data_IF_258328536008
#
_entry.id   IF_258328536008
#
_cell.length_a   1.000
_cell.length_b   1.000
_cell.length_c   1.000
_cell.angle_alpha   90.00
_cell.angle_beta   90.00
_cell.angle_gamma   90.00
#
_symmetry.space_group_name_H-M   'P 1'
#
loop_
_entity.id
_entity.type
_entity.pdbx_description
1 polymer ?
#
# COMPACT_ATOMS: atom_id res chain seq x y z
N UNK A 1 -12.99 13.18 -8.18
CA UNK A 1 -11.37 12.26 -8.05
C UNK A 1 -10.71 12.22 -9.06
N UNK A 2 -10.42 13.86 -10.03
CA UNK A 2 -9.53 13.67 -11.58
C UNK A 2 -8.12 14.46 -10.68
N UNK A 3 -7.59 14.69 -9.70
CA UNK A 3 -6.23 15.57 -9.64
C UNK A 3 -5.08 14.44 -10.26
N UNK A 4 -5.07 13.07 -9.48
CA UNK A 4 -4.11 12.58 -9.84
C UNK A 4 -3.87 12.28 -11.51
N UNK A 5 -5.54 11.91 -12.31
CA UNK A 5 -5.27 11.63 -13.66
C UNK A 5 -4.76 12.90 -14.32
N UNK A 6 -5.24 13.88 -13.76
CA UNK A 6 -4.86 15.37 -14.33
C UNK A 6 -3.50 15.08 -14.42
N UNK A 7 -2.59 15.39 -12.97
CA UNK A 7 -1.16 16.00 -12.97
C UNK A 7 -0.80 14.54 -13.57
N UNK A 8 -1.16 13.58 -13.60
CA UNK A 8 -0.37 12.80 -14.70
C UNK A 8 -0.31 12.89 -16.35
N UNK A 9 -1.24 13.21 -16.73
CA UNK A 9 -1.76 13.80 -18.36
C UNK A 9 -0.77 15.15 -18.54
N UNK A 10 -0.92 16.05 -17.52
CA UNK A 10 -0.11 17.34 -17.34
C UNK A 10 1.13 17.01 -17.42
N UNK A 11 1.87 15.89 -17.10
CA UNK A 11 3.06 15.49 -17.19
C UNK A 11 3.76 15.17 -18.49
N UNK A 12 2.66 14.89 -18.99
CA UNK A 12 3.30 14.20 -20.61
C UNK A 12 3.51 12.49 -20.27
N UNK A 13 3.42 11.72 -18.97
CA UNK A 13 3.19 10.58 -18.89
C UNK A 13 2.13 10.10 -19.32
N UNK A 14 2.25 8.99 -20.22
CA UNK A 14 1.02 7.64 -20.90
C UNK A 14 0.17 6.75 -19.96
N UNK A 15 -0.53 7.23 -19.13
CA UNK A 15 -1.22 5.80 -18.48
C UNK A 15 -2.00 5.13 -19.66
N UNK A 16 -2.03 3.93 -19.17
CA UNK A 16 -2.66 2.62 -20.01
C UNK A 16 -3.60 1.89 -18.86
N UNK A 17 -4.80 2.47 -18.59
CA UNK A 17 -5.83 1.31 -17.89
C UNK A 17 -6.17 0.17 -18.12
N UNK A 18 -7.14 -1.04 -17.24
CA UNK A 18 -7.36 -2.04 -17.77
C UNK A 18 -5.98 -2.98 -17.99
N UNK A 19 -5.06 -2.92 -17.52
CA UNK A 19 -3.51 -3.52 -17.84
C UNK A 19 -2.91 -4.30 -16.54
N UNK A 20 -2.12 -5.63 -16.75
CA UNK A 20 -1.85 -6.28 -16.04
C UNK A 20 -0.56 -6.94 -16.70
N UNK A 21 0.53 -6.27 -16.28
CA UNK A 21 1.20 -7.38 -16.33
C UNK A 21 1.35 -8.89 -16.20
N UNK A 22 1.77 -9.85 -16.75
CA UNK A 22 1.49 -11.11 -17.41
C UNK A 22 2.78 -11.96 -17.03
N UNK A 23 4.10 -11.32 -17.88
CA UNK A 23 4.80 -12.13 -18.09
C UNK A 23 6.68 -11.20 -17.88
N UNK A 24 7.87 -11.42 -17.67
CA UNK A 24 8.74 -11.09 -17.49
C UNK A 24 9.62 -11.19 -19.03
N UNK A 25 10.07 -10.53 -19.23
CA UNK A 25 11.03 -11.40 -20.63
C UNK A 25 12.10 -10.36 -20.23
N UNK A 26 13.57 -11.53 -19.94
CA UNK A 26 15.09 -11.16 -19.52
C UNK A 26 16.06 -10.83 -20.89
N UNK A 27 16.46 -10.44 -21.31
CA UNK A 27 17.90 -9.92 -22.16
C UNK A 27 19.17 -10.84 -21.54
N UNK A 28 19.70 -10.56 -20.94
CA UNK A 28 20.80 -11.56 -19.49
C UNK A 28 20.01 -11.28 -18.19
N UNK A 29 20.27 -12.50 -17.39
CA UNK A 29 20.08 -12.90 -16.08
C UNK A 29 19.70 -11.40 -14.99
N UNK A 30 20.86 -10.72 -15.02
CA UNK A 30 20.69 -9.22 -14.42
C UNK A 30 19.87 -8.02 -15.37
N UNK A 31 19.15 -8.33 -16.30
CA UNK A 31 18.59 -6.94 -17.14
C UNK A 31 17.37 -7.56 -17.91
N UNK A 32 16.07 -7.10 -17.73
CA UNK A 32 14.45 -7.12 -17.85
C UNK A 32 14.66 -6.39 -19.68
N UNK A 33 14.27 -7.30 -20.78
CA UNK A 33 13.93 -6.23 -21.39
C UNK A 33 12.63 -5.97 -21.99
N UNK A 34 11.77 -6.64 -21.96
CA UNK A 34 10.24 -6.60 -21.75
C UNK A 34 9.36 -6.86 -20.38
N UNK A 35 8.26 -6.18 -20.35
CA UNK A 35 7.14 -6.61 -19.55
C UNK A 35 6.09 -7.43 -20.68
N UNK A 36 5.41 -8.05 -20.21
CA UNK A 36 4.30 -8.55 -21.61
C UNK A 36 2.97 -8.51 -20.19
N UNK A 37 2.10 -7.33 -21.00
CA UNK A 37 0.74 -7.10 -20.43
C UNK A 37 -0.06 -7.77 -21.29
N UNK A 38 -1.22 -8.21 -20.48
CA UNK A 38 -2.58 -8.59 -20.80
C UNK A 38 -3.72 -7.37 -20.80
N UNK A 39 -4.00 -6.44 -21.73
CA UNK A 39 -5.35 -6.01 -21.94
C UNK A 39 -6.13 -6.07 -22.57
N UNK A 40 -7.13 -5.40 -23.20
CA UNK A 40 -8.02 -5.13 -24.55
C UNK A 40 -7.59 -5.09 -25.67
N UNK A 41 -6.17 -4.85 -25.90
CA UNK A 41 -5.54 -5.56 -26.87
C UNK A 41 -4.72 -7.11 -26.74
N UNK A 42 -4.72 -7.90 -26.35
CA UNK A 42 -4.82 -8.86 -25.81
C UNK A 42 -3.17 -8.73 -25.16
N UNK A 43 -2.42 -9.62 -25.66
CA UNK A 43 -0.77 -10.03 -24.66
C UNK A 43 -0.04 -8.89 -25.71
N UNK A 44 0.57 -7.70 -24.85
CA UNK A 44 1.16 -7.24 -25.70
C UNK A 44 2.40 -6.77 -24.71
N UNK A 45 3.33 -6.89 -25.80
CA UNK A 45 5.28 -6.25 -25.25
C UNK A 45 5.55 -5.13 -24.77
N UNK A 46 5.72 -4.48 -23.65
CA UNK A 46 6.61 -2.85 -23.85
C UNK A 46 8.10 -3.48 -23.45
N UNK A 47 8.79 -2.33 -23.98
CA UNK A 47 10.22 -2.23 -24.09
C UNK A 47 11.03 -0.94 -23.32
N UNK A 48 11.48 -0.65 -22.38
CA UNK A 48 12.38 0.09 -21.76
C UNK A 48 13.56 0.21 -20.84
N UNK A 49 14.06 1.08 -21.51
CA UNK A 49 15.46 0.94 -20.52
C UNK A 49 15.71 0.51 -19.28
N UNK A 50 14.79 1.49 -18.38
CA UNK A 50 14.28 0.96 -17.08
C UNK A 50 12.88 0.80 -16.84
N UNK A 51 12.60 -0.27 -15.78
CA UNK A 51 11.86 -0.60 -15.45
C UNK A 51 11.40 -0.26 -13.63
N UNK A 52 9.78 0.56 -13.02
CA UNK A 52 9.92 0.58 -11.96
C UNK A 52 8.81 -0.72 -11.63
N UNK A 53 9.36 -1.23 -10.73
CA UNK A 53 7.98 -1.91 -9.86
C UNK A 53 7.22 -1.45 -8.63
N UNK A 54 6.05 -0.61 -9.23
CA UNK A 54 4.94 -0.52 -8.54
C UNK A 54 3.54 -1.07 -8.40
N UNK A 55 4.01 -2.71 -8.52
CA UNK A 55 2.38 -3.38 -8.38
C UNK A 55 2.22 -3.60 -7.02
N UNK A 56 2.59 -3.39 -5.94
CA UNK A 56 2.50 -3.51 -4.42
C UNK A 56 2.80 -4.68 -4.29
N UNK A 57 3.05 -5.86 -5.43
CA UNK A 57 3.47 -7.48 -4.70
C UNK A 57 4.45 -7.90 -5.52
N UNK A 58 5.68 -6.91 -5.89
CA UNK A 58 6.79 -6.89 -6.56
C UNK A 58 6.75 -8.10 -7.47
N UNK A 59 5.98 -7.62 -8.63
CA UNK A 59 5.69 -9.17 -9.73
C UNK A 59 6.48 -8.83 -10.38
N UNK A 60 6.69 -7.87 -11.18
CA UNK A 60 7.97 -7.53 -11.93
C UNK A 60 9.29 -7.96 -11.48
N UNK A 61 10.03 -7.53 -10.46
CA UNK A 61 10.64 -7.87 -9.58
C UNK A 61 10.82 -9.49 -9.75
N UNK A 62 9.95 -9.80 -8.82
CA UNK A 62 10.11 -11.60 -8.78
C UNK A 62 10.18 -11.77 -9.63
N UNK A 63 9.65 -12.06 -10.88
CA UNK A 63 9.20 -12.58 -12.00
C UNK A 63 10.33 -12.90 -12.78
N UNK A 64 11.02 -11.82 -12.87
CA UNK A 64 12.63 -11.42 -12.97
C UNK A 64 13.68 -11.86 -13.07
N UNK A 65 13.50 -12.70 -11.30
CA UNK A 65 14.31 -13.86 -10.30
C UNK A 65 14.74 -12.94 -9.54
N UNK A 66 14.32 -11.89 -8.62
CA UNK A 66 14.84 -10.91 -7.67
C UNK A 66 14.48 -11.85 -6.45
N UNK A 67 15.44 -11.92 -5.32
CA UNK A 67 14.77 -12.73 -4.58
C UNK A 67 13.86 -11.56 -3.41
N UNK A 68 12.99 -12.28 -2.51
CA UNK A 68 11.99 -11.55 -1.40
C UNK A 68 11.69 -11.97 -0.39
N UNK A 69 11.33 -11.58 0.78
CA UNK A 69 10.59 -12.25 1.77
C UNK A 69 8.66 -12.57 2.02
N UNK A 70 7.89 -12.56 2.53
CA UNK A 70 6.83 -12.78 2.17
C UNK A 70 6.44 -13.06 3.99
N UNK A 71 5.45 -12.46 4.58
CA UNK A 71 4.96 -12.57 5.92
C UNK A 71 6.05 -12.50 6.79
N UNK A 72 5.60 -13.14 8.25
CA UNK A 72 7.27 -13.44 9.12
C UNK A 72 7.23 -14.57 8.77
N UNK A 73 8.02 -15.22 9.64
CA UNK A 73 9.17 -16.60 9.75
C UNK A 73 8.15 -18.09 9.49
N UNK A 74 6.44 -17.60 9.28
CA UNK A 74 6.37 -18.51 9.33
C UNK A 74 5.23 -18.35 7.84
N UNK A 75 5.63 -17.22 7.35
CA UNK A 75 4.74 -17.23 6.37
C UNK A 75 3.92 -16.25 6.16
N UNK A 76 3.12 -16.23 7.50
CA UNK A 76 1.93 -15.00 7.86
C UNK A 76 2.06 -13.61 7.53
N UNK A 77 1.48 -13.26 6.51
CA UNK A 77 1.40 -11.72 6.24
C UNK A 77 -0.13 -11.33 7.29
N UNK A 78 -0.17 -9.88 6.76
CA UNK A 78 -0.40 -8.90 7.78
C UNK A 78 -2.20 -8.94 7.25
N UNK A 79 -3.17 -8.98 7.82
CA UNK A 79 -4.67 -8.80 7.71
C UNK A 79 -5.21 -7.54 6.55
N UNK A 80 -5.79 -8.52 5.36
CA UNK A 80 -5.94 -7.61 4.25
C UNK A 80 -7.82 -6.76 4.92
N UNK A 81 -7.99 -5.71 4.08
CA UNK A 81 -9.83 -5.33 4.29
C UNK A 81 -9.87 -5.02 2.66
N UNK A 82 -11.45 -4.97 2.77
CA UNK A 82 -12.29 -5.06 1.57
C UNK A 82 -13.04 -3.30 2.10
N UNK A 83 -12.81 -2.33 1.87
CA UNK A 83 -13.07 -1.27 2.16
C UNK A 83 -14.38 -1.24 1.33
N UNK A 84 -15.46 -0.68 2.14
CA UNK A 84 -16.98 -0.63 1.67
C UNK A 84 -17.67 0.94 2.18
N UNK A 85 -18.74 1.36 1.86
CA UNK A 85 -19.45 2.74 2.00
C UNK A 85 -20.65 2.19 1.93
N UNK A 86 -21.34 3.14 2.87
CA UNK A 86 -22.67 3.32 3.37
C UNK A 86 -22.94 4.59 2.78
N UNK A 87 -24.34 5.12 2.19
CA UNK A 87 -25.29 5.84 1.98
C UNK A 87 -26.35 5.80 3.07
N UNK A 88 -26.89 7.08 3.10
CA UNK A 88 -28.14 7.34 4.01
C UNK A 88 -27.80 6.91 5.29
N UNK A 89 -26.49 7.37 5.91
CA UNK A 89 -26.44 7.46 7.09
C UNK A 89 -26.68 8.71 7.36
N UNK A 90 -27.52 8.80 8.63
CA UNK A 90 -27.40 10.28 9.19
C UNK A 90 -26.57 10.86 9.55
N UNK A 91 -25.99 11.78 8.74
CA UNK A 91 -24.69 12.81 9.06
C UNK A 91 -25.03 13.35 10.68
N UNK A 92 -25.53 13.90 10.70
CA UNK A 92 -25.96 14.59 11.90
C UNK A 92 -25.41 13.50 13.39
N UNK A 93 -25.97 12.80 13.45
CA UNK A 93 -25.65 11.79 14.22
C UNK A 93 -24.31 10.77 14.19
N UNK A 94 -23.90 10.59 13.44
CA UNK A 94 -22.90 10.05 12.89
C UNK A 94 -21.76 11.11 13.46
N UNK A 95 -21.18 12.18 13.11
CA UNK A 95 -20.97 13.10 13.18
C UNK A 95 -20.55 14.46 14.46
N UNK A 96 -21.88 14.56 14.84
CA UNK A 96 -21.83 15.29 16.21
C UNK A 96 -22.82 14.96 17.17
N UNK A 97 -23.68 14.24 16.95
CA UNK A 97 -24.48 14.07 18.08
C UNK A 97 -24.31 12.39 18.72
N UNK A 98 -23.67 11.60 18.19
CA UNK A 98 -23.92 9.75 18.22
C UNK A 98 -22.55 9.75 18.46
N UNK A 99 -22.42 7.96 18.83
CA UNK A 99 -20.73 7.74 19.46
C UNK A 99 -19.58 7.89 18.25
N UNK A 100 -18.38 8.36 18.18
CA UNK A 100 -17.51 7.98 17.86
C UNK A 100 -16.86 6.56 17.29
N UNK A 101 -17.22 6.83 15.79
CA UNK A 101 -16.92 5.07 15.37
C UNK A 101 -15.56 4.63 14.84
N UNK A 102 -14.55 4.21 16.48
CA UNK A 102 -13.35 4.07 15.69
C UNK A 102 -13.16 3.03 16.57
N UNK A 103 -11.91 1.86 15.65
CA UNK A 103 -11.32 0.88 16.48
C UNK A 103 -10.84 1.33 17.93
N UNK A 104 -10.01 2.61 18.53
CA UNK A 104 -9.35 2.91 19.28
C UNK A 104 -10.46 3.17 20.87
N UNK A 105 -11.74 3.97 20.12
CA UNK A 105 -13.15 4.11 21.09
C UNK A 105 -13.15 2.74 21.66
N UNK A 106 -13.07 2.31 22.77
CA UNK A 106 -13.70 1.14 23.46
C UNK A 106 -15.34 1.31 23.53
N UNK A 107 -15.99 2.61 23.90
CA UNK A 107 -17.28 2.66 23.66
C UNK A 107 -17.98 3.07 22.41
N UNK A 108 -16.87 2.29 21.20
CA UNK A 108 -17.53 2.59 19.98
C UNK A 108 -19.06 1.64 19.81
N UNK A 109 -20.01 1.76 18.70
CA UNK A 109 -21.00 0.89 18.97
C UNK A 109 -20.18 -0.67 18.18
N UNK A 110 -19.37 -1.21 17.42
CA UNK A 110 -19.25 -2.19 16.93
C UNK A 110 -18.92 -3.06 17.91
N UNK A 111 -18.18 -2.96 19.01
CA UNK A 111 -18.22 -3.61 20.65
C UNK A 111 -19.14 -4.19 20.84
N UNK A 112 -20.43 -3.63 20.96
CA UNK A 112 -21.14 -3.76 21.33
C UNK A 112 -22.33 -5.19 19.75
N UNK A 113 -21.79 -4.76 19.05
CA UNK A 113 -22.89 -5.93 18.01
C UNK A 113 -21.40 -7.42 17.68
N UNK A 114 -20.58 -6.82 18.32
CA UNK A 114 -19.44 -8.33 18.41
C UNK A 114 -19.93 -8.65 19.92
N UNK A 115 -20.05 -8.03 20.92
CA UNK A 115 -20.85 -8.84 21.92
C UNK A 115 -21.86 -9.77 21.67
N UNK A 116 -22.76 -9.34 21.11
CA UNK A 116 -24.08 -9.84 20.56
C UNK A 116 -24.03 -10.70 20.09
N UNK A 117 -22.54 -11.73 19.42
CA UNK A 117 -22.64 -12.73 18.74
C UNK A 117 -23.39 -12.96 17.19
N UNK A 118 -24.15 -11.79 17.02
CA UNK A 118 -24.99 -12.38 16.02
C UNK A 118 -24.22 -12.26 14.37
N UNK A 119 -23.41 -11.62 14.45
CA UNK A 119 -22.32 -11.22 13.15
C UNK A 119 -20.77 -11.72 13.30
N UNK A 120 -20.88 -13.08 12.77
CA UNK A 120 -19.50 -13.72 13.36
C UNK A 120 -18.09 -13.34 12.57
N UNK A 121 -18.91 -12.70 11.55
CA UNK A 121 -17.78 -12.10 10.59
C UNK A 121 -16.78 -10.60 10.88
N UNK A 122 -17.42 -9.94 11.45
CA UNK A 122 -17.25 -8.67 11.90
C UNK A 122 -16.32 -8.72 13.57
N UNK A 123 -15.45 -8.02 13.38
CA UNK A 123 -14.22 -7.53 13.76
C UNK A 123 -14.40 -5.68 14.70
N UNK A 124 -13.44 -5.56 15.20
CA UNK A 124 -13.41 -4.41 15.82
C UNK A 124 -12.35 -3.27 14.90
N UNK A 125 -12.03 -3.64 14.22
CA UNK A 125 -11.33 -2.98 12.91
C UNK A 125 -12.08 -2.09 12.20
N UNK A 126 -12.70 -1.01 12.63
CA UNK A 126 -13.97 -0.28 12.32
C UNK A 126 -13.43 1.71 12.54
N UNK A 127 -12.33 1.68 11.09
CA UNK A 127 -12.04 3.25 10.74
C UNK A 127 -13.17 3.67 9.77
N UNK A 128 -13.08 4.59 10.25
CA UNK A 128 -14.61 5.67 8.51
C UNK A 128 -14.03 6.82 8.78
N UNK A 129 -14.80 7.52 7.24
CA UNK A 129 -14.64 8.96 7.25
C UNK A 129 -15.82 9.25 5.88
N UNK A 130 -16.19 10.29 5.74
CA UNK A 130 -17.15 10.76 4.77
C UNK A 130 -16.63 11.13 3.59
N UNK A 131 -16.87 10.48 2.59
CA UNK A 131 -16.44 10.83 1.46
C UNK A 131 -17.59 11.10 -0.02
N UNK A 132 -18.93 12.12 0.80
CA UNK A 132 -20.02 13.04 0.55
C UNK A 132 -20.99 13.08 1.41
N UNK A 133 -21.91 13.66 1.39
CA UNK A 133 -23.15 13.99 1.74
C UNK A 133 -23.63 12.94 2.31
N UNK A 134 -24.15 11.68 3.23
CA UNK A 134 -24.54 11.33 4.18
C UNK A 134 -24.12 9.83 3.40
N UNK A 135 -22.73 9.86 3.22
CA UNK A 135 -22.08 8.83 2.75
C UNK A 135 -20.78 8.81 3.88
N UNK A 136 -20.76 7.42 4.36
CA UNK A 136 -19.69 6.78 5.17
C UNK A 136 -18.62 6.15 4.19
N UNK A 137 -17.30 6.08 4.26
CA UNK A 137 -16.46 5.28 3.53
C UNK A 137 -15.79 4.50 5.02
N UNK A 138 -15.52 3.19 4.78
CA UNK A 138 -15.15 2.46 6.06
C UNK A 138 -13.67 1.68 5.57
N UNK A 139 -12.52 1.83 6.21
CA UNK A 139 -11.59 0.76 6.45
C UNK A 139 -12.08 -0.44 7.51
N UNK A 140 -12.52 -1.43 7.16
CA UNK A 140 -12.89 -2.22 8.48
C UNK A 140 -13.54 -3.48 8.09
N UNK A 141 -13.55 -4.44 8.81
CA UNK A 141 -13.49 -6.04 8.52
C UNK A 141 -11.72 -6.57 7.78
N UNK A 142 -11.34 -7.11 9.00
CA UNK A 142 -10.04 -7.97 8.24
C UNK A 142 -10.38 -8.94 7.83
N UNK A 143 -9.37 -9.26 6.84
CA UNK A 143 -9.21 -10.55 5.74
C UNK A 143 -7.70 -11.02 6.37
N UNK A 144 -8.05 -12.12 7.47
CA UNK A 144 -6.51 -12.49 7.90
C UNK A 144 -6.04 -13.22 7.03
N UNK A 145 -4.51 -13.33 6.72
CA UNK A 145 -3.45 -14.33 5.86
C UNK A 145 -3.82 -14.39 4.55
N UNK A 146 -4.36 -13.41 3.76
CA UNK A 146 -4.77 -13.63 2.28
C UNK A 146 -3.57 -13.43 1.73
N UNK A 147 -2.88 -14.13 0.77
CA UNK A 147 -1.89 -14.57 -0.05
C UNK A 147 -2.53 -13.69 -1.20
N UNK A 148 -2.21 -12.24 -1.05
CA UNK A 148 -2.86 -11.09 -2.87
C UNK A 148 -1.67 -12.20 -4.16
N UNK A 149 -0.69 -13.23 -4.10
CA UNK A 149 -0.03 -13.52 -4.89
C UNK A 149 -0.90 -15.17 -5.57
N UNK A 150 -1.53 -15.47 -4.84
CA UNK A 150 -2.61 -16.21 -5.54
C UNK A 150 -4.21 -15.78 -5.83
N UNK A 151 -4.52 -15.77 -6.51
CA UNK A 151 -5.90 -15.66 -7.37
C UNK A 151 -6.92 -16.10 -6.39
N UNK A 152 -6.48 -17.30 -6.40
CA UNK A 152 -7.99 -17.87 -5.72
C UNK A 152 -8.03 -17.77 -4.44
N UNK A 153 -6.92 -17.84 -3.71
CA UNK A 153 -7.01 -16.92 -2.28
C UNK A 153 -7.51 -15.38 -2.30
N UNK A 154 -7.22 -14.45 -3.28
CA UNK A 154 -7.90 -13.35 -3.56
C UNK A 154 -9.06 -13.16 -3.83
N UNK A 155 -9.46 -14.23 -4.42
CA UNK A 155 -11.24 -14.57 -5.29
C UNK A 155 -12.04 -14.57 -3.84
N UNK A 156 -11.18 -15.54 -2.87
CA UNK A 156 -12.27 -16.18 -1.69
C UNK A 156 -12.51 -14.59 -1.07
N UNK A 157 -11.47 -14.19 -0.67
CA UNK A 157 -11.53 -12.80 0.46
C UNK A 157 -11.81 -11.86 -0.16
N UNK A 158 -12.43 -11.72 -1.68
CA UNK A 158 -13.18 -10.94 -2.64
C UNK A 158 -14.71 -10.89 -1.62
N UNK A 159 -15.04 -12.75 -1.91
CA UNK A 159 -16.21 -12.92 -1.51
C UNK A 159 -16.47 -12.79 -0.22
N UNK A 160 -15.74 -13.16 0.79
CA UNK A 160 -15.58 -13.29 2.03
C UNK A 160 -15.66 -11.63 2.38
N UNK A 161 -15.10 -10.72 1.62
CA UNK A 161 -14.96 -9.14 2.04
C UNK A 161 -16.54 -8.58 1.75
N UNK A 162 -17.15 -8.63 1.11
CA UNK A 162 -18.80 -8.42 0.50
C UNK A 162 -19.73 -8.75 1.46
N UNK A 163 -19.39 -10.25 2.53
CA UNK A 163 -20.30 -10.45 3.03
C UNK A 163 -20.03 -9.99 4.73
N UNK A 164 -18.88 -9.39 4.88
CA UNK A 164 -18.26 -8.70 5.61
C UNK A 164 -19.29 -7.11 6.08
N UNK A 165 -18.98 -6.94 4.88
CA UNK A 165 -19.49 -5.22 4.42
C UNK A 165 -21.01 -5.33 5.03
N UNK A 166 -22.42 -6.56 4.26
CA UNK A 166 -22.96 -6.42 4.74
C UNK A 166 -23.59 -6.86 6.23
N UNK A 167 -22.47 -8.07 7.25
CA UNK A 167 -22.81 -8.04 8.17
C UNK A 167 -22.54 -6.58 9.09
N UNK A 168 -21.19 -5.82 8.90
CA UNK A 168 -20.90 -4.08 9.16
C UNK A 168 -22.39 -3.78 9.22
N UNK A 169 -23.06 -3.37 8.29
CA UNK A 169 -24.59 -3.04 8.07
C UNK A 169 -25.65 -3.24 8.64
N UNK A 170 -26.12 -4.44 8.41
CA UNK A 170 -26.74 -5.15 9.82
C UNK A 170 -26.43 -5.19 11.31
N UNK A 171 -25.56 -4.98 11.84
CA UNK A 171 -24.61 -4.77 12.80
C UNK A 171 -24.88 -3.16 13.39
N UNK A 172 -25.08 -2.33 12.17
CA UNK A 172 -25.11 -1.08 12.70
C UNK A 172 -26.07 -0.16 13.00
N UNK A 173 -27.02 -1.03 11.92
CA UNK A 173 -28.54 -0.89 12.20
C UNK A 173 -29.28 -0.93 13.53
N UNK A 174 -28.77 -2.62 13.91
CA UNK A 174 -29.30 -3.06 15.01
C UNK A 174 -28.55 -2.00 16.55
N UNK A 175 -27.26 -1.86 16.64
CA UNK A 175 -27.13 -1.12 17.62
C UNK A 175 -27.02 0.85 17.75
N UNK A 176 -27.04 1.37 16.24
CA UNK A 176 -27.37 2.59 16.48
C UNK A 176 -28.20 3.05 15.00
N UNK A 177 -29.70 2.60 15.46
CA UNK A 177 -30.39 2.46 14.20
C UNK A 177 -30.80 4.00 13.38
N UNK A 178 -30.42 5.01 14.94
CA UNK A 178 -30.79 6.31 14.57
C UNK A 178 -29.69 6.73 13.34
N UNK A 179 -29.00 6.18 13.25
CA UNK A 179 -27.91 6.85 12.45
C UNK A 179 -27.70 5.68 11.16
N UNK A 180 -27.82 4.79 11.68
CA UNK A 180 -27.88 3.61 10.23
C UNK A 180 -29.02 2.90 9.84
N UNK A 181 -29.79 3.51 10.64
CA UNK A 181 -31.42 2.64 10.36
C UNK A 181 -32.32 2.49 8.81
N UNK A 182 -31.78 3.52 8.27
CA UNK A 182 -32.23 4.52 6.61
C UNK A 182 -30.94 3.71 5.57
N UNK A 183 -29.69 3.52 6.19
CA UNK A 183 -28.71 3.15 5.67
C UNK A 183 -28.68 2.21 4.81
N UNK A 184 -27.52 1.83 3.67
CA UNK A 184 -27.51 0.57 2.69
C UNK A 184 -25.90 0.60 1.93
N UNK A 185 -25.55 -0.53 2.04
CA UNK A 185 -24.34 -0.68 1.19
C UNK A 185 -24.46 -0.03 -0.26
N UNK A 186 -23.67 0.74 -0.47
CA UNK A 186 -23.41 1.11 -1.69
C UNK A 186 -22.44 0.53 -3.02
N UNK A 187 -21.45 0.14 -2.28
CA UNK A 187 -20.30 -0.42 -2.60
C UNK A 187 -19.02 -1.20 -2.16
N UNK A 188 -18.51 -2.22 -2.36
CA UNK A 188 -17.10 -2.48 -1.92
C UNK A 188 -16.45 -2.12 -3.09
N UNK A 189 -15.33 -2.02 -2.43
CA UNK A 189 -13.44 -1.43 -3.22
C UNK A 189 -13.86 -2.34 -4.36
N UNK A 190 -13.27 -2.00 -5.94
CA UNK A 190 -13.06 -2.59 -6.83
C UNK A 190 -11.44 -3.55 -6.74
N UNK A 191 -10.68 -2.78 -5.57
CA UNK A 191 -9.90 -4.45 -5.66
C UNK A 191 -9.40 -4.40 -3.76
N UNK A 192 -9.00 -5.22 -3.58
CA UNK A 192 -8.55 -6.12 -2.21
C UNK A 192 -7.46 -4.65 -1.02
N UNK A 193 -7.69 -4.22 -0.43
CA UNK A 193 -7.00 -3.39 0.49
C UNK A 193 -5.70 -4.27 0.93
N UNK A 194 -4.89 -4.86 0.21
CA UNK A 194 -3.91 -5.83 0.70
C UNK A 194 -3.05 -4.86 1.39
N UNK A 195 -2.16 -5.25 2.55
CA UNK A 195 -1.38 -4.88 3.61
C UNK A 195 0.38 -5.66 3.44
N UNK A 196 0.16 -6.60 3.30
CA UNK A 196 1.90 -7.38 3.31
C UNK A 196 1.46 -8.41 2.16
N UNK A 197 2.84 -8.57 1.29
CA UNK A 197 2.97 -9.65 0.27
C UNK A 197 4.44 -10.15 0.07
N UNK A 198 4.85 -9.61 -1.41
CA UNK A 198 6.33 -9.75 -1.21
C UNK A 198 7.24 -8.37 -0.90
N UNK A 199 7.92 -8.37 -0.34
CA UNK A 199 9.35 -7.32 0.37
C UNK A 199 10.62 -7.69 -0.70
N UNK A 200 10.90 -7.68 -1.67
CA UNK A 200 12.20 -7.43 -2.71
C UNK A 200 13.31 -7.14 -2.13
N UNK A 201 14.17 -8.02 -1.87
CA UNK A 201 15.44 -8.14 -0.99
C UNK A 201 15.94 -7.15 -2.26
N UNK A 202 16.46 -5.94 -1.08
CA UNK A 202 17.58 -4.76 -2.60
C UNK A 202 18.74 -4.81 -1.61
N UNK A 203 19.75 -3.88 -2.02
CA UNK A 203 21.08 -3.63 -1.70
C UNK A 203 21.16 -3.42 -0.49
N UNK A 204 19.73 -2.66 0.38
CA UNK A 204 20.04 -2.35 1.48
C UNK A 204 18.21 -3.26 2.34
N UNK A 205 18.20 -3.68 3.44
CA UNK A 205 16.87 -3.89 4.55
C UNK A 205 16.90 -2.92 5.56
N UNK A 206 15.64 -2.01 4.99
CA UNK A 206 15.48 -1.19 5.98
C UNK A 206 14.79 -2.03 7.19
N UNK A 207 15.00 -2.15 8.76
CA UNK A 207 15.09 -2.57 9.86
C UNK A 207 14.18 -1.99 10.66
N UNK A 208 14.11 -2.49 11.80
CA UNK A 208 12.81 -2.23 12.87
C UNK A 208 13.70 -1.87 13.82
N UNK A 209 15.35 -1.85 14.03
CA UNK A 209 16.69 -0.81 14.29
C UNK A 209 16.61 0.59 13.83
N UNK A 210 16.36 -0.06 12.17
CA UNK A 210 17.15 1.88 11.72
C UNK A 210 15.23 3.03 12.60
N UNK A 211 15.12 1.94 12.12
CA UNK A 211 13.16 3.02 12.67
C UNK A 211 13.25 3.32 14.26
N UNK A 212 13.41 2.47 15.18
CA UNK A 212 13.85 2.93 16.23
C UNK A 212 14.97 3.92 16.53
N UNK A 213 16.30 3.86 16.11
CA UNK A 213 16.94 4.78 16.23
C UNK A 213 16.99 5.98 15.29
N UNK A 214 16.02 6.07 14.45
CA UNK A 214 15.88 7.20 13.54
C UNK A 214 16.56 7.45 13.19
N UNK A 215 17.35 6.47 11.98
CA UNK A 215 18.39 6.53 11.25
C UNK A 215 18.23 7.37 10.00
N UNK A 216 19.41 8.45 10.23
CA UNK A 216 19.65 9.09 8.78
C UNK A 216 20.68 8.26 7.74
N UNK A 217 20.93 8.29 6.58
CA UNK A 217 21.28 8.09 5.65
C UNK A 217 21.75 8.68 4.56
N UNK A 218 23.41 8.27 3.99
CA UNK A 218 23.92 9.06 3.19
C UNK A 218 23.20 9.03 1.87
N UNK A 219 22.66 8.33 1.70
CA UNK A 219 22.00 7.89 0.54
C UNK A 219 20.16 8.17 0.10
N UNK A 220 19.86 8.75 1.27
CA UNK A 220 18.59 9.23 1.89
C UNK A 220 17.88 9.95 0.57
N UNK A 221 16.32 9.69 0.65
CA UNK A 221 15.94 9.70 -0.91
C UNK A 221 14.36 10.17 -0.41
N UNK A 222 14.73 10.96 0.89
CA UNK A 222 13.31 11.28 1.56
C UNK A 222 12.91 11.04 3.07
N UNK A 223 12.50 11.65 4.31
CA UNK A 223 12.14 11.16 6.14
C UNK A 223 10.62 10.88 5.86
N UNK A 224 10.23 9.81 6.54
CA UNK A 224 9.22 9.24 7.09
C UNK A 224 9.02 9.23 8.79
N UNK A 225 7.72 9.85 9.04
CA UNK A 225 7.71 9.72 10.41
C UNK A 225 6.24 8.91 10.62
N UNK A 226 5.67 7.64 9.98
CA UNK A 226 4.64 7.19 10.35
C UNK A 226 5.38 5.93 11.00
N UNK A 227 3.98 5.99 12.31
CA UNK A 227 4.15 4.85 12.92
C UNK A 227 4.01 3.12 12.48
N UNK A 228 4.61 2.20 13.40
CA UNK A 228 4.37 0.79 13.09
C UNK A 228 3.49 0.30 13.28
N UNK A 229 2.63 0.26 12.12
CA UNK A 229 1.16 0.22 11.82
C UNK A 229 1.39 -1.76 11.30
N UNK A 230 1.30 -2.62 12.40
CA UNK A 230 1.55 -3.74 11.87
C UNK A 230 0.14 -4.50 12.44
N UNK A 231 -0.82 -5.08 11.41
CA UNK A 231 -1.80 -5.74 11.58
C UNK A 231 -2.28 -7.13 12.07
N UNK A 232 -1.65 -7.50 13.06
CA UNK A 232 -1.48 -8.77 13.67
C UNK A 232 -2.18 -9.04 14.74
N UNK A 233 -2.99 -9.88 15.68
CA UNK A 233 -2.67 -10.18 16.71
C UNK A 233 -2.31 -9.98 17.97
N UNK A 234 -2.62 -8.95 18.75
CA UNK A 234 -1.54 -8.85 19.97
C UNK A 234 -0.30 -7.99 19.67
N UNK A 235 -0.28 -7.64 18.33
CA UNK A 235 0.66 -6.30 18.30
C UNK A 235 0.38 -4.72 18.71
N UNK A 236 1.77 -4.16 19.59
CA UNK A 236 1.43 -3.08 20.12
C UNK A 236 1.63 -1.69 19.14
N UNK A 237 1.05 -0.72 19.04
CA UNK A 237 1.48 0.58 18.50
C UNK A 237 2.57 1.04 18.70
N UNK A 238 3.59 1.26 18.26
CA UNK A 238 4.97 1.79 18.41
C UNK A 238 4.71 3.36 17.94
N UNK A 239 4.67 4.31 18.43
CA UNK A 239 4.72 5.89 17.91
C UNK A 239 5.55 6.48 17.63
N UNK A 240 6.43 7.29 16.92
CA UNK A 240 7.56 8.38 16.72
C UNK A 240 6.60 9.69 18.20
N UNK A 241 7.65 9.95 18.66
CA UNK A 241 7.50 11.55 19.30
C UNK A 241 7.57 12.60 18.02
N UNK A 242 6.95 13.55 18.37
CA UNK A 242 6.53 15.19 17.75
C UNK A 242 7.84 15.23 17.57
N UNK A 243 8.06 15.63 16.44
CA UNK A 243 9.27 15.73 15.43
C UNK A 243 10.76 14.95 15.53
N UNK A 244 10.55 13.37 15.66
CA UNK A 244 10.82 12.38 15.11
C UNK A 244 11.04 12.20 13.86
N UNK A 245 11.59 11.57 13.31
CA UNK A 245 11.87 10.94 11.53
C UNK A 245 12.89 10.22 11.51
N UNK A 246 12.98 9.27 10.00
CA UNK A 246 14.33 8.61 9.65
C UNK A 246 14.44 9.30 8.18
N UNK A 247 15.11 8.56 7.79
CA UNK A 247 15.93 8.29 6.75
C UNK A 247 15.25 7.33 5.60
N UNK A 248 14.55 7.33 4.38
CA UNK A 248 14.51 6.13 3.49
C UNK A 248 15.67 6.28 2.37
N UNK A 249 16.98 4.89 2.70
CA UNK A 249 17.80 4.63 1.92
C UNK A 249 16.94 4.95 0.55
N UNK A 250 18.13 4.80 -0.74
CA UNK A 250 17.73 4.65 -1.75
C UNK A 250 17.59 3.59 -2.28
N UNK A 251 18.94 2.68 -1.43
CA UNK A 251 19.35 0.96 -2.11
C UNK A 251 18.22 -0.01 -1.42
N UNK A 252 16.94 0.80 -0.64
CA UNK A 252 16.13 0.09 -0.46
C UNK A 252 15.09 0.04 -1.55
N UNK A 253 15.11 0.23 -2.80
CA UNK A 253 14.15 0.66 -3.89
C UNK A 253 15.56 -0.32 -5.02
N UNK A 254 16.39 -0.64 -4.91
CA UNK A 254 17.24 -1.51 -5.42
C UNK A 254 17.40 -2.85 -5.59
N UNK A 255 16.76 -4.01 -6.33
CA UNK A 255 16.45 -5.04 -6.38
C UNK A 255 17.99 -5.57 -6.73
N UNK A 256 18.81 -6.79 -5.73
CA UNK A 256 19.85 -7.16 -5.97
C UNK A 256 19.56 -8.51 -7.21
N UNK A 257 20.67 -8.18 -8.25
CA UNK A 257 20.89 -8.55 -9.40
C UNK A 257 19.97 -8.27 -10.47
N UNK A 258 19.05 -7.21 -10.26
CA UNK A 258 18.38 -6.80 -11.30
C UNK A 258 18.87 -5.19 -11.89
N UNK A 259 20.23 -5.03 -12.81
CA UNK A 259 20.56 -3.57 -13.23
C UNK A 259 19.57 -2.73 -13.54
N UNK A 260 18.22 -2.83 -14.22
CA UNK A 260 17.15 -1.73 -14.84
C UNK A 260 15.69 -1.71 -14.29
N UNK A 261 15.75 -2.59 -12.96
CA UNK A 261 14.73 -2.34 -12.31
C UNK A 261 14.69 -1.98 -10.67
N UNK A 262 13.96 -0.52 -10.51
CA UNK A 262 13.48 -0.19 -9.38
C UNK A 262 12.30 -0.80 -8.74
N UNK A 263 11.85 -0.96 -7.13
CA UNK A 263 10.78 -1.39 -6.77
C UNK A 263 10.53 0.15 -6.12
N UNK A 264 9.20 0.32 -5.67
CA UNK A 264 8.60 1.72 -5.23
C UNK A 264 7.33 0.97 -4.26
N UNK A 265 7.16 1.87 -3.44
CA UNK A 265 5.89 1.54 -2.63
C UNK A 265 5.82 0.39 -1.93
N UNK A 266 4.98 -0.48 -2.05
CA UNK A 266 4.84 -1.42 -0.69
C UNK A 266 5.65 -2.96 -1.02
N UNK A 267 6.53 -3.03 -2.41
CA UNK A 267 7.33 -4.13 -3.00
C UNK A 267 9.02 -3.58 -2.51
N UNK A 268 9.16 -2.78 -1.35
CA UNK A 268 11.11 -2.18 -1.39
C UNK A 268 11.32 -3.19 -0.07
N UNK A 269 12.27 -2.45 -0.13
CA UNK A 269 13.12 -3.74 0.77
C UNK A 269 13.31 -3.40 2.59
N UNK A 270 12.51 -4.14 3.06
CA UNK A 270 12.38 -4.06 4.33
C UNK A 270 12.46 -5.44 5.02
N UNK A 271 12.77 -5.23 6.52
CA UNK A 271 11.91 -6.15 7.66
C UNK A 271 10.81 -6.11 7.55
N UNK A 272 10.04 -7.13 8.30
CA UNK A 272 8.76 -7.52 8.49
C UNK A 272 8.19 -6.60 9.22
N UNK A 273 8.23 -5.75 10.38
CA UNK A 273 8.56 -5.30 11.03
C UNK A 273 7.98 -3.08 10.52
N UNK A 274 9.41 -3.17 10.78
CA UNK A 274 9.57 -1.54 9.81
C UNK A 274 8.91 -1.46 8.21
N UNK A 275 8.23 -2.38 7.51
CA UNK A 275 7.59 -2.58 6.66
C UNK A 275 6.22 -1.69 7.20
N UNK A 276 5.34 -1.88 8.24
CA UNK A 276 4.94 -1.64 8.46
C UNK A 276 4.44 0.13 9.01
N UNK A 277 5.95 0.33 8.55
CA UNK A 277 5.89 1.69 8.67
C UNK A 277 5.91 2.58 7.60
N UNK A 278 6.72 1.54 6.56
CA UNK A 278 7.36 2.27 4.96
C UNK A 278 5.81 1.83 3.92
N UNK A 279 5.40 1.39 4.10
CA UNK A 279 4.42 0.33 3.32
C UNK A 279 3.27 1.36 3.19
N UNK A 280 2.84 2.75 3.77
CA UNK A 280 1.37 3.71 3.86
C UNK A 280 1.76 4.21 2.82
N UNK A 281 0.75 5.07 2.44
CA UNK A 281 0.66 6.57 1.40
C UNK A 281 1.78 7.10 1.20
N UNK A 282 2.06 7.72 2.49
CA UNK A 282 3.20 8.92 2.55
C UNK A 282 4.36 8.32 1.83
N UNK A 283 4.73 6.91 2.14
CA UNK A 283 6.26 6.84 2.01
C UNK A 283 6.21 6.12 0.69
N UNK A 284 5.55 5.71 0.75
CA UNK A 284 4.79 5.16 -1.29
C UNK A 284 4.97 6.34 -2.07
N UNK A 285 4.78 7.50 -1.85
CA UNK A 285 4.83 8.64 -2.83
C UNK A 285 6.22 8.63 -2.66
N UNK A 286 7.10 9.58 -1.71
CA UNK A 286 8.42 9.74 -1.39
C UNK A 286 9.55 8.65 -2.58
N UNK A 287 8.87 7.09 -2.34
CA UNK A 287 9.45 6.07 -3.05
C UNK A 287 9.22 6.22 -4.22
N UNK A 288 8.06 6.56 -4.57
CA UNK A 288 7.68 6.49 -6.17
C UNK A 288 8.05 7.77 -6.80
N UNK A 289 8.57 8.92 -6.49
CA UNK A 289 8.76 9.67 -7.11
C UNK A 289 10.32 9.73 -6.63
N UNK A 290 11.42 9.39 -5.87
CA UNK A 290 12.78 8.76 -6.04
C UNK A 290 13.09 8.08 -7.24
N UNK A 291 12.19 6.92 -7.19
CA UNK A 291 12.18 5.83 -8.14
C UNK A 291 12.19 6.63 -10.13
N UNK A 292 11.30 7.33 -10.43
CA UNK A 292 10.62 8.11 -11.12
C UNK A 292 11.80 8.85 -11.81
N UNK A 293 12.49 9.75 -10.86
CA UNK A 293 13.71 10.75 -10.95
C UNK A 293 15.14 9.82 -11.38
N UNK A 294 15.41 8.65 -10.50
CA UNK A 294 16.41 7.63 -10.45
C UNK A 294 16.36 7.41 -11.72
N UNK A 295 15.26 6.81 -12.60
CA UNK A 295 14.94 6.06 -13.57
C UNK A 295 15.93 7.02 -14.82
N UNK A 296 14.98 8.38 -14.51
CA UNK A 296 15.71 9.15 -15.43
C UNK A 296 17.17 9.63 -15.40
N UNK A 297 17.74 9.27 -14.82
CA UNK A 297 19.12 9.52 -13.96
C UNK A 297 20.20 8.28 -14.84
N UNK A 298 19.48 7.07 -14.64
CA UNK A 298 19.83 5.77 -15.30
C UNK A 298 19.93 5.97 -16.70
N UNK A 299 18.84 5.90 -17.05
CA UNK A 299 18.40 5.82 -18.44
C UNK A 299 19.35 6.92 -19.76
N UNK A 300 20.01 8.07 -18.79
CA UNK A 300 21.15 9.15 -19.08
C UNK A 300 22.55 8.60 -19.12
N UNK A 301 22.88 7.65 -17.97
CA UNK A 301 24.28 6.46 -18.06
C UNK A 301 24.60 5.65 -19.42
N UNK A 302 25.38 5.44 -19.57
CA UNK A 302 25.87 4.16 -20.44
C UNK A 302 25.42 2.87 -20.41
N UNK A 303 24.88 2.62 -18.85
CA UNK A 303 24.54 1.16 -18.70
C UNK A 303 23.22 1.07 -18.39
N UNK A 304 22.38 1.76 -17.92
CA UNK A 304 21.37 2.10 -17.22
C UNK A 304 20.88 1.62 -16.25
N UNK A 305 22.54 1.25 -15.01
CA UNK A 305 22.37 0.90 -14.09
C UNK A 305 21.93 1.58 -12.50
N UNK A 306 20.56 1.24 -11.96
CA UNK A 306 20.02 1.57 -11.12
C UNK A 306 20.71 1.33 -9.57
N UNK A 307 22.13 0.96 -9.31
CA UNK A 307 22.50 0.76 -8.56
C UNK A 307 23.50 1.68 -8.79
N UNK A 308 23.86 2.82 -9.62
CA UNK A 308 24.76 3.77 -9.82
C UNK A 308 24.70 4.98 -10.19
N UNK A 309 23.18 5.11 -9.40
CA UNK A 309 22.95 6.07 -9.17
C UNK A 309 23.47 7.52 -8.14
N UNK A 310 24.08 8.87 -8.59
CA UNK A 310 24.54 9.90 -7.98
C UNK A 310 23.11 10.27 -6.52
N UNK A 311 22.99 9.47 -5.54
CA UNK A 311 22.07 10.11 -4.54
C UNK A 311 21.97 11.65 -4.41
N UNK A 312 23.74 12.32 -3.95
CA UNK A 312 23.44 13.61 -3.65
C UNK A 312 22.46 14.61 -5.10
N UNK A 313 22.98 14.09 -5.90
CA UNK A 313 22.10 14.75 -7.72
C UNK A 313 20.87 14.23 -7.88
N UNK A 314 20.19 13.17 -6.92
CA UNK A 314 18.97 12.39 -7.08
C UNK A 314 18.31 13.61 -6.04
N UNK A 315 18.93 13.72 -4.80
CA UNK A 315 18.34 14.50 -3.60
C UNK A 315 18.10 16.10 -3.82
N UNK A 316 19.64 16.52 -4.84
CA UNK A 316 18.98 17.67 -5.22
C UNK A 316 18.11 17.99 -6.65
N UNK A 317 17.97 16.78 -7.05
CA UNK A 317 16.53 17.40 -8.58
C UNK A 317 15.77 17.15 -7.75
N UNK A 318 14.89 16.13 -6.62
CA UNK A 318 13.74 15.72 -5.53
C UNK A 318 13.68 17.32 -5.18
N UNK A 319 14.64 18.00 -4.11
CA UNK A 319 14.53 19.27 -3.89
C UNK A 319 14.16 20.33 -4.72
N UNK A 320 14.38 20.33 -6.05
CA UNK A 320 14.25 20.83 -7.03
C UNK A 320 12.39 21.24 -7.25
N UNK A 321 12.12 19.73 -7.59
CA UNK A 321 10.64 19.54 -7.78
C UNK A 321 9.78 19.84 -6.56
N UNK A 322 10.00 19.99 -5.72
CA UNK A 322 9.50 20.58 -3.88
C UNK A 322 9.65 19.54 -2.90
N UNK A 323 10.52 18.38 -3.21
CA UNK A 323 10.69 17.60 -1.67
C UNK A 323 11.09 18.16 -0.84
N UNK A 324 10.82 18.76 0.40
CA UNK A 324 11.57 19.72 1.10
C UNK A 324 12.17 19.04 2.18
N UNK A 325 11.50 18.04 2.44
CA UNK A 325 12.59 16.73 3.53
C UNK A 325 13.63 15.83 3.38
N UNK A 326 14.19 16.00 3.03
CA UNK A 326 15.56 15.03 2.59
C UNK A 326 16.82 15.87 3.03
#
# INVERSE_FOLDING_TARGET
>A
MTVYDQMVAESGARVLFFSRVAAVEKVADETVDAIIVANKSGLVAFKAKVFIDATGDGDLAAWAGASFKRGDDSGVVQSSSLCFSFANVDSYNYNLTGPSLHTSNKNSPVYKAIESGKYPLIDKHFNSNFIGPDVVQFNAGHLDNVDSTDPWATTQAMMVGRQIAGQYLEAMKDVQPKTFGSAFLVKTASLLGVRDSRRIEGDYTFTVEDWKERRTFEDEIGRNCYYIDVHKPGHKETRYKKGESHGIPYRCLTPKGLKNVLTAGRCISTDEEAFGSLRVMPPCLVTGEAAGMAAVHAIKQARNDVHKIDTDYLRKRLKEEGQYLL
#
